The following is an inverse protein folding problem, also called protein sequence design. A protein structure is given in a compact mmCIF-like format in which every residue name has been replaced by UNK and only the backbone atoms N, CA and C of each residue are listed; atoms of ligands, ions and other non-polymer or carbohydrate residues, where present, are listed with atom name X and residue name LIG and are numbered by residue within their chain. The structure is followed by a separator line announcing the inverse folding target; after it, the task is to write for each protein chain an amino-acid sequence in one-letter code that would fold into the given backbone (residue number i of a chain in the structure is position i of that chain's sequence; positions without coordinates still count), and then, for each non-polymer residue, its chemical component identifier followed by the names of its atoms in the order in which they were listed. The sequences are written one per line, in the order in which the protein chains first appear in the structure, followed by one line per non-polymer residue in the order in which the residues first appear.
data_IF_251963451692
#
_entry.id   IF_251963451692
#
_cell.length_a   1.000
_cell.length_b   1.000
_cell.length_c   1.000
_cell.angle_alpha   90.00
_cell.angle_beta   90.00
_cell.angle_gamma   90.00
#
_symmetry.space_group_name_H-M   'P 1'
#
loop_
_entity.id
_entity.type
_entity.pdbx_description
1 polymer ?
#
# COMPACT_ATOMS: atom_id res chain seq x y z
N UNK A 1 1.50 16.65 11.00
CA UNK A 1 0.86 15.03 10.94
C UNK A 1 0.94 14.65 12.54
N UNK A 2 2.35 14.90 13.22
CA UNK A 2 2.61 14.18 14.79
C UNK A 2 2.63 15.03 16.02
N UNK A 3 1.57 15.99 15.77
CA UNK A 3 2.10 16.91 16.82
C UNK A 3 1.05 16.28 17.82
N UNK A 4 -0.52 15.77 18.04
CA UNK A 4 -0.70 15.09 18.73
C UNK A 4 -0.36 14.13 19.73
N UNK A 5 0.46 13.24 18.61
CA UNK A 5 1.54 11.95 19.62
C UNK A 5 2.54 12.91 20.25
N UNK A 6 3.18 13.88 19.58
CA UNK A 6 4.33 14.58 20.39
C UNK A 6 3.39 15.17 22.00
N UNK A 7 2.35 16.13 21.88
CA UNK A 7 1.39 16.28 23.18
C UNK A 7 0.81 15.42 24.44
N UNK A 8 0.75 14.37 23.60
CA UNK A 8 0.16 12.94 24.40
C UNK A 8 1.53 11.71 24.88
N UNK A 9 2.53 12.20 24.34
CA UNK A 9 3.22 10.93 24.48
C UNK A 9 4.90 11.53 24.02
N UNK A 10 5.47 12.57 25.29
CA UNK A 10 6.54 13.85 24.67
C UNK A 10 7.71 12.80 24.56
N UNK A 11 7.85 11.44 24.98
CA UNK A 11 8.91 11.29 24.96
C UNK A 11 8.90 9.92 24.41
N UNK A 12 7.99 9.93 23.26
CA UNK A 12 7.50 8.64 21.79
C UNK A 12 8.91 7.64 21.30
N UNK A 13 9.67 9.38 20.78
CA UNK A 13 10.87 9.11 20.24
C UNK A 13 12.16 7.92 20.73
N UNK A 14 11.73 7.91 22.35
CA UNK A 14 12.66 7.19 23.06
C UNK A 14 12.07 5.30 22.92
N UNK A 15 11.09 5.25 22.27
CA UNK A 15 10.59 3.84 21.70
C UNK A 15 10.81 3.47 20.45
N UNK A 16 11.77 4.61 19.49
CA UNK A 16 11.86 3.92 18.34
C UNK A 16 13.25 3.78 17.95
N UNK A 17 13.46 2.76 17.44
CA UNK A 17 14.87 2.22 16.85
C UNK A 17 14.71 2.57 15.38
N UNK A 18 15.38 3.39 14.91
CA UNK A 18 15.77 3.56 13.56
C UNK A 18 16.18 2.32 12.91
N UNK A 19 16.39 1.67 11.86
CA UNK A 19 16.92 0.53 11.09
C UNK A 19 17.32 1.03 9.91
N UNK A 20 18.47 0.87 8.98
CA UNK A 20 18.60 1.46 7.43
C UNK A 20 18.35 -0.28 6.74
N UNK A 21 17.87 0.70 5.96
CA UNK A 21 17.15 -0.82 4.97
C UNK A 21 16.67 -0.07 3.59
N UNK A 22 16.43 -1.19 2.76
CA UNK A 22 15.64 -1.29 1.13
C UNK A 22 15.60 -2.32 0.97
N UNK A 23 14.06 -2.47 0.58
CA UNK A 23 13.35 -3.38 0.00
C UNK A 23 13.77 -3.57 -1.28
N UNK A 24 14.50 -3.08 -2.08
CA UNK A 24 15.14 -3.39 -3.48
C UNK A 24 16.17 -4.40 -3.27
N UNK A 25 16.82 -4.09 -2.10
CA UNK A 25 18.61 -4.71 -1.54
C UNK A 25 17.63 -6.03 -1.36
N UNK A 26 18.91 -7.50 -1.54
CA UNK A 26 18.68 -8.50 -1.01
C UNK A 26 18.96 -8.68 0.47
N UNK A 27 17.80 -9.04 1.63
CA UNK A 27 17.92 -9.26 2.52
C UNK A 27 17.82 -7.82 3.69
N UNK A 28 16.63 -6.75 2.45
CA UNK A 28 16.32 -5.12 2.92
C UNK A 28 17.30 -4.66 3.14
N UNK A 29 18.81 -5.06 2.60
CA UNK A 29 19.83 -4.36 2.54
C UNK A 29 20.25 -4.01 4.27
N UNK A 30 19.85 -4.62 5.30
CA UNK A 30 19.70 -4.74 6.27
C UNK A 30 21.28 -5.18 6.92
N UNK A 31 22.32 -4.08 7.97
CA UNK A 31 23.50 -4.71 8.07
C UNK A 31 23.24 -5.48 9.39
N UNK A 32 24.47 -6.66 8.97
CA UNK A 32 24.75 -7.96 10.03
C UNK A 32 24.49 -7.11 11.85
N UNK A 33 24.87 -6.51 12.41
CA UNK A 33 24.30 -6.19 13.44
C UNK A 33 23.28 -5.82 13.54
N UNK A 34 22.10 -4.67 12.36
CA UNK A 34 20.68 -4.83 12.94
C UNK A 34 19.75 -6.13 12.69
N UNK A 35 19.96 -7.42 11.72
CA UNK A 35 19.70 -8.12 11.51
C UNK A 35 19.84 -9.02 12.82
N UNK A 36 20.84 -9.56 13.19
CA UNK A 36 20.96 -10.04 14.71
C UNK A 36 20.20 -9.11 15.93
N UNK A 37 20.00 -7.75 16.01
CA UNK A 37 19.14 -7.46 17.09
C UNK A 37 17.77 -7.13 16.86
N UNK A 38 17.31 -7.65 15.32
CA UNK A 38 15.70 -7.93 14.81
C UNK A 38 15.83 -9.04 15.66
N UNK A 39 16.19 -10.21 14.78
CA UNK A 39 16.29 -11.68 15.56
C UNK A 39 16.53 -12.18 16.95
N UNK A 40 16.51 -11.44 17.62
CA UNK A 40 16.65 -11.31 19.39
C UNK A 40 15.50 -10.53 19.50
N UNK A 41 15.40 -9.37 19.36
CA UNK A 41 14.34 -8.38 20.00
C UNK A 41 12.64 -8.29 19.47
N UNK A 42 13.07 -8.69 18.53
CA UNK A 42 11.45 -8.22 17.74
C UNK A 42 10.45 -9.72 17.97
N UNK A 43 9.22 -9.58 18.64
CA UNK A 43 7.94 -10.36 18.72
C UNK A 43 6.93 -10.00 17.36
N UNK A 44 6.70 -8.65 17.06
CA UNK A 44 5.63 -8.79 16.31
C UNK A 44 6.40 -7.65 15.09
N UNK A 45 5.92 -8.60 13.95
CA UNK A 45 5.93 -7.95 12.42
C UNK A 45 5.12 -7.04 11.58
N UNK A 46 5.45 -5.77 11.34
CA UNK A 46 3.90 -5.07 10.36
C UNK A 46 4.70 -5.42 9.35
N UNK A 47 4.66 -5.69 8.28
CA UNK A 47 5.10 -5.42 6.69
C UNK A 47 4.13 -4.44 6.37
N UNK A 48 4.53 -3.37 5.88
CA UNK A 48 3.55 -2.40 5.24
C UNK A 48 4.22 -1.55 3.85
N UNK A 49 5.59 -2.12 4.08
CA UNK A 49 6.01 -1.32 2.89
C UNK A 49 6.23 -2.20 1.43
N UNK A 50 5.88 -0.90 0.34
CA UNK A 50 5.32 -1.49 -1.00
C UNK A 50 5.55 -0.26 -1.89
N UNK A 51 5.95 -0.41 -3.03
CA UNK A 51 5.58 0.65 -3.98
C UNK A 51 3.85 0.61 -4.47
N UNK A 52 3.16 1.62 -4.45
CA UNK A 52 1.44 1.28 -5.16
C UNK A 52 0.82 2.15 -6.26
N UNK A 53 2.45 2.42 -7.24
CA UNK A 53 2.22 2.90 -8.68
C UNK A 53 1.68 1.77 -9.51
N UNK A 54 0.25 2.14 -10.09
CA UNK A 54 0.16 1.37 -10.73
C UNK A 54 0.89 1.21 -12.29
N UNK A 55 1.90 2.23 -12.54
CA UNK A 55 2.58 2.37 -13.91
C UNK A 55 4.65 2.11 -13.54
N UNK A 56 4.16 1.45 -12.03
CA UNK A 56 5.59 0.75 -11.91
C UNK A 56 6.45 0.02 -12.91
N UNK A 57 7.64 0.23 -12.91
CA UNK A 57 8.67 -0.47 -13.93
C UNK A 57 8.45 -2.43 -13.06
N UNK A 58 8.38 -3.07 -13.42
CA UNK A 58 8.28 -4.63 -12.93
C UNK A 58 9.67 -4.72 -12.42
N UNK A 59 10.95 -4.47 -12.52
CA UNK A 59 12.69 -4.21 -11.89
C UNK A 59 12.15 -3.81 -10.33
N UNK A 60 11.38 -2.77 -10.38
CA UNK A 60 11.19 -2.28 -8.91
C UNK A 60 9.87 -2.86 -8.11
N UNK A 61 8.97 -2.76 -9.17
CA UNK A 61 7.79 -3.65 -8.03
C UNK A 61 7.75 -4.73 -7.62
N UNK A 62 8.50 -6.09 -8.76
CA UNK A 62 9.09 -7.12 -8.08
C UNK A 62 9.56 -7.28 -6.78
N UNK A 63 10.96 -6.54 -6.96
CA UNK A 63 11.91 -6.77 -5.16
C UNK A 63 11.02 -6.24 -4.32
N UNK A 64 10.44 -5.02 -4.55
CA UNK A 64 9.76 -4.56 -3.17
C UNK A 64 8.62 -5.24 -2.87
N UNK A 65 7.82 -5.53 -3.49
CA UNK A 65 6.09 -5.76 -3.25
C UNK A 65 6.32 -8.06 -3.49
N UNK A 66 7.16 -8.40 -3.85
CA UNK A 66 7.40 -9.89 -3.96
C UNK A 66 8.96 -10.44 -2.80
N UNK A 67 9.82 -9.94 -3.07
CA UNK A 67 11.05 -10.40 -2.95
C UNK A 67 10.88 -10.39 -1.46
N UNK A 68 11.07 -9.05 -1.03
CA UNK A 68 10.65 -7.93 0.13
C UNK A 68 9.99 -8.36 1.21
N UNK A 69 8.82 -8.96 0.82
CA UNK A 69 7.80 -9.55 1.45
C UNK A 69 8.70 -11.32 2.47
N UNK A 70 9.23 -12.07 1.16
CA UNK A 70 9.88 -13.07 1.68
C UNK A 70 10.99 -12.73 2.16
N UNK A 71 12.16 -11.93 2.23
CA UNK A 71 13.01 -11.26 2.63
C UNK A 71 12.82 -11.43 4.57
N UNK A 72 11.41 -10.60 4.72
CA UNK A 72 11.20 -10.00 6.04
C UNK A 72 10.59 -11.34 6.50
N UNK A 73 9.93 -12.04 5.85
CA UNK A 73 9.44 -13.70 6.30
C UNK A 73 10.67 -14.32 6.67
N UNK A 74 11.89 -14.91 5.81
CA UNK A 74 13.20 -15.06 6.27
C UNK A 74 13.87 -14.66 7.52
N UNK A 75 13.75 -13.31 7.80
CA UNK A 75 14.25 -13.24 8.80
C UNK A 75 13.36 -13.28 9.91
N UNK A 76 12.24 -13.54 9.63
CA UNK A 76 10.78 -13.82 10.86
C UNK A 76 11.33 -15.57 11.53
N UNK A 77 11.98 -15.64 10.73
CA UNK A 77 11.95 -17.91 10.80
C UNK A 77 13.65 -17.33 11.94
N UNK A 78 14.42 -16.23 11.92
CA UNK A 78 15.21 -15.85 12.44
C UNK A 78 15.31 -15.84 14.25
N UNK A 79 13.74 -14.92 14.07
CA UNK A 79 13.69 -14.10 15.34
C UNK A 79 12.88 -15.35 16.39
N UNK A 80 13.65 -15.28 17.69
CA UNK A 80 13.54 -16.19 18.40
C UNK A 80 12.22 -16.05 19.73
N UNK A 81 11.84 -14.80 19.40
CA UNK A 81 10.09 -14.40 20.36
C UNK A 81 9.10 -14.17 19.37
N UNK A 82 9.19 -14.40 18.07
CA UNK A 82 8.02 -14.15 17.28
C UNK A 82 7.04 -14.74 17.71
N UNK A 83 6.05 -13.40 17.94
CA UNK A 83 4.68 -14.17 17.90
C UNK A 83 3.66 -13.67 17.06
N UNK A 84 3.48 -13.03 16.63
CA UNK A 84 2.99 -12.58 15.10
C UNK A 84 3.60 -11.43 13.53
N UNK A 85 3.44 -12.19 12.09
CA UNK A 85 3.80 -10.79 11.57
C UNK A 85 2.38 -11.02 10.83
N UNK A 86 2.31 -9.82 10.39
CA UNK A 86 0.95 -8.96 9.93
C UNK A 86 1.65 -8.46 8.46
N UNK A 87 1.03 -8.90 7.40
CA UNK A 87 1.53 -8.40 6.01
C UNK A 87 0.28 -7.24 6.04
N UNK A 88 0.43 -5.84 5.26
CA UNK A 88 -0.84 -5.14 4.82
C UNK A 88 -0.59 -5.61 3.08
N UNK A 89 -1.71 -6.73 2.68
CA UNK A 89 -1.82 -6.34 1.59
C UNK A 89 -2.96 -5.26 0.73
N UNK A 90 -3.43 -5.59 -0.47
CA UNK A 90 -3.93 -5.20 -1.39
C UNK A 90 -5.50 -5.68 -1.45
N UNK A 91 -6.45 -5.35 -1.19
CA UNK A 91 -8.20 -5.74 -1.89
C UNK A 91 -7.92 -6.26 -3.38
N UNK A 92 -6.82 -5.13 -4.34
CA UNK A 92 -6.72 -5.54 -5.71
C UNK A 92 -5.88 -6.84 -6.06
N UNK A 93 -5.03 -7.95 -5.01
CA UNK A 93 -4.46 -8.70 -4.94
C UNK A 93 -4.77 -10.10 -5.84
N UNK A 94 -6.58 -10.55 -5.74
CA UNK A 94 -7.00 -11.22 -6.37
C UNK A 94 -8.81 -10.26 -7.21
N UNK A 95 -8.09 -9.36 -7.22
CA UNK A 95 -9.47 -9.01 -8.72
C UNK A 95 -9.52 -9.14 -9.60
N UNK A 96 -8.89 -10.61 -10.06
CA UNK A 96 -9.54 -10.96 -11.54
C UNK A 96 -10.81 -12.27 -11.35
N UNK A 97 -11.03 -12.18 -9.87
CA UNK A 97 -12.32 -13.08 -9.17
C UNK A 97 -13.02 -11.98 -8.58
N UNK A 98 -14.12 -11.92 -9.09
CA UNK A 98 -15.29 -11.65 -8.89
C UNK A 98 -15.59 -11.50 -7.25
N UNK A 99 -15.87 -12.64 -6.68
CA UNK A 99 -15.72 -13.15 -5.61
C UNK A 99 -14.85 -13.65 -5.08
N UNK A 100 -14.62 -13.13 -3.64
CA UNK A 100 -12.58 -13.09 -3.22
C UNK A 100 -13.30 -13.48 -1.72
N UNK A 101 -12.22 -15.00 -1.37
CA UNK A 101 -12.88 -15.50 -0.25
C UNK A 101 -11.71 -15.30 0.35
N UNK A 102 -11.70 -15.61 2.21
CA UNK A 102 -11.00 -15.34 3.01
C UNK A 102 -10.16 -16.92 2.92
N UNK A 103 -9.03 -17.32 1.55
CA UNK A 103 -8.41 -18.36 1.38
C UNK A 103 -7.50 -17.87 0.65
N UNK A 104 -6.24 -18.66 0.96
CA UNK A 104 -5.07 -18.28 0.20
C UNK A 104 -5.17 -18.79 -1.18
N UNK A 105 -4.79 -18.19 -2.40
CA UNK A 105 -5.29 -18.57 -3.52
C UNK A 105 -3.76 -19.26 -4.07
N UNK A 106 -3.42 -20.32 -5.19
CA UNK A 106 -2.69 -20.70 -6.03
C UNK A 106 -2.38 -19.27 -6.72
N UNK A 107 -1.01 -19.11 -6.76
CA UNK A 107 -0.44 -17.72 -7.18
C UNK A 107 -0.42 -18.13 -9.02
N UNK A 108 -0.36 -17.87 -10.00
CA UNK A 108 -0.23 -17.99 -11.43
C UNK A 108 1.05 -18.45 -11.45
N UNK A 109 2.12 -18.58 -10.74
CA UNK A 109 3.62 -18.60 -10.93
C UNK A 109 4.27 -18.48 -9.53
N UNK A 110 5.65 -19.37 -9.40
CA UNK A 110 5.99 -19.30 -8.29
C UNK A 110 6.99 -18.05 -8.01
N UNK A 111 6.94 -17.48 -6.78
CA UNK A 111 7.87 -16.17 -6.86
C UNK A 111 9.26 -16.01 -7.33
N UNK A 112 10.14 -17.37 -6.97
CA UNK A 112 11.07 -17.53 -6.80
C UNK A 112 11.55 -17.18 -8.50
N UNK A 113 10.77 -18.15 -9.49
CA UNK A 113 10.39 -17.86 -10.71
C UNK A 113 10.39 -16.61 -11.43
N UNK A 114 9.46 -16.09 -10.81
CA UNK A 114 9.16 -14.51 -10.99
C UNK A 114 10.26 -13.29 -10.58
N UNK A 115 11.26 -14.30 -9.65
CA UNK A 115 12.14 -12.65 -9.42
C UNK A 115 13.71 -13.09 -10.49
N UNK A 116 13.67 -14.60 -10.54
CA UNK A 116 14.56 -14.79 -11.72
C UNK A 116 14.26 -14.28 -12.99
N UNK A 117 12.86 -14.56 -13.66
CA UNK A 117 12.60 -14.07 -14.81
C UNK A 117 12.95 -12.57 -14.69
N UNK A 118 12.46 -11.91 -13.80
CA UNK A 118 13.13 -10.24 -13.64
C UNK A 118 14.25 -9.82 -13.39
N UNK A 119 15.50 -10.36 -13.30
CA UNK A 119 16.45 -10.27 -13.03
C UNK A 119 17.36 -10.62 -14.52
N UNK A 120 16.51 -11.63 -14.95
CA UNK A 120 16.94 -11.89 -16.26
C UNK A 120 16.75 -11.06 -17.54
N UNK A 121 15.78 -9.70 -17.18
CA UNK A 121 15.16 -8.88 -18.33
C UNK A 121 16.38 -8.02 -18.33
N UNK A 122 16.95 -8.01 -19.58
CA UNK A 122 17.42 -6.88 -20.29
C UNK A 122 16.42 -5.29 -20.46
N UNK A 123 17.31 -4.37 -20.00
CA UNK A 123 16.97 -3.38 -19.60
C UNK A 123 16.28 -2.63 -20.83
N UNK A 124 17.46 -3.04 -22.27
CA UNK A 124 17.52 -2.58 -23.51
C UNK A 124 16.60 -2.25 -24.17
N UNK A 125 15.96 -3.58 -24.46
CA UNK A 125 14.52 -3.68 -25.07
C UNK A 125 13.47 -3.21 -24.79
N UNK A 126 13.10 -2.22 -23.51
CA UNK A 126 12.16 -1.93 -22.51
C UNK A 126 12.04 -0.40 -23.38
N UNK A 127 13.47 0.33 -23.44
CA UNK A 127 13.75 1.37 -24.21
C UNK A 127 13.53 1.45 -25.89
N UNK A 128 13.88 0.48 -26.51
CA UNK A 128 14.05 0.62 -27.81
C UNK A 128 12.41 0.51 -28.30
N UNK A 129 11.37 0.21 -27.26
CA UNK A 129 9.97 0.09 -28.51
C UNK A 129 9.19 1.09 -27.77
N UNK A 130 10.33 2.06 -27.10
CA UNK A 130 9.18 3.57 -26.62
C UNK A 130 9.53 4.27 -27.79
N UNK A 131 8.41 4.96 -28.50
CA UNK A 131 8.69 5.81 -29.67
C UNK A 131 9.37 7.27 -29.49
N UNK A 132 10.13 7.36 -29.73
CA UNK A 132 10.47 8.48 -29.69
C UNK A 132 9.63 9.99 -29.96
N UNK A 133 9.53 10.56 -28.39
CA UNK A 133 8.17 11.27 -28.52
C UNK A 133 8.68 12.99 -29.19
N UNK A 134 7.17 12.71 -29.77
CA UNK A 134 6.92 14.37 -30.14
C UNK A 134 7.41 15.69 -28.97
N UNK A 135 7.40 16.60 -29.51
CA UNK A 135 7.71 17.75 -28.76
C UNK A 135 6.64 18.45 -27.99
N UNK A 136 5.38 18.11 -28.19
CA UNK A 136 4.01 18.60 -27.56
C UNK A 136 3.52 18.49 -26.57
N UNK A 137 3.62 19.43 -25.90
CA UNK A 137 3.70 18.64 -23.92
C UNK A 137 1.82 18.36 -23.88
N UNK A 138 1.08 19.30 -24.24
CA UNK A 138 -0.35 18.24 -24.37
C UNK A 138 -0.60 17.79 -24.60
N UNK A 139 0.30 16.61 -26.07
CA UNK A 139 -0.31 15.34 -26.15
C UNK A 139 0.67 14.40 -25.53
N UNK A 140 1.32 15.05 -25.00
CA UNK A 140 2.28 14.04 -23.52
C UNK A 140 1.03 13.96 -22.04
N UNK A 141 0.49 15.03 -21.74
CA UNK A 141 -0.40 14.96 -20.86
C UNK A 141 -1.73 14.26 -21.14
N UNK A 142 -2.03 13.85 -22.45
CA UNK A 142 -3.21 13.92 -23.10
C UNK A 142 -2.64 11.57 -22.96
N UNK A 143 -2.37 11.94 -23.58
CA UNK A 143 -1.24 10.45 -23.22
C UNK A 143 -1.09 9.74 -22.37
N UNK A 144 -0.83 10.50 -20.99
CA UNK A 144 -0.77 10.40 -19.48
C UNK A 144 -1.97 10.20 -19.67
N UNK A 145 -2.81 10.80 -19.39
CA UNK A 145 -4.65 10.69 -18.69
C UNK A 145 -5.06 9.49 -19.35
N UNK A 146 -4.81 9.51 -20.56
CA UNK A 146 -5.62 7.93 -21.35
C UNK A 146 -4.91 6.76 -20.94
N UNK A 147 -3.46 6.75 -20.91
CA UNK A 147 -3.63 5.51 -20.57
C UNK A 147 -3.70 5.29 -18.73
N UNK A 148 -3.52 6.64 -17.79
CA UNK A 148 -4.34 6.37 -16.72
C UNK A 148 -5.57 5.75 -16.67
N UNK A 149 -6.63 6.96 -17.41
CA UNK A 149 -7.82 5.98 -17.76
C UNK A 149 -8.02 5.01 -17.78
N UNK A 150 -7.26 4.08 -18.96
CA UNK A 150 -7.30 2.43 -19.30
C UNK A 150 -7.27 1.52 -18.14
N UNK A 151 -6.03 1.96 -17.20
CA UNK A 151 -5.74 1.21 -16.28
C UNK A 151 -6.85 0.96 -15.24
N UNK A 152 -7.54 2.13 -15.00
CA UNK A 152 -8.69 2.53 -13.76
C UNK A 152 -9.84 2.48 -14.56
N UNK A 153 -10.34 2.02 -15.71
CA UNK A 153 -10.98 1.62 -16.04
C UNK A 153 -11.41 0.07 -15.19
N UNK A 154 -10.73 -1.06 -15.30
CA UNK A 154 -10.97 -2.40 -14.58
C UNK A 154 -11.34 -1.62 -13.17
N UNK A 155 -11.03 -0.86 -12.52
CA UNK A 155 -10.84 -0.90 -11.10
C UNK A 155 -12.24 -0.36 -10.77
N UNK A 156 -12.43 0.46 -11.65
CA UNK A 156 -13.38 2.01 -11.33
C UNK A 156 -15.28 1.28 -12.09
N UNK A 157 -15.08 0.36 -12.87
CA UNK A 157 -16.07 -0.02 -13.43
C UNK A 157 -16.46 -1.40 -12.75
N UNK A 158 -15.54 -2.50 -12.08
CA UNK A 158 -16.27 -3.38 -11.84
C UNK A 158 -16.44 -3.14 -10.05
N UNK A 159 -17.40 -4.28 -9.89
CA UNK A 159 -17.86 -4.56 -8.41
C UNK A 159 -16.61 -6.21 -8.05
N UNK A 160 -16.80 -5.93 -6.77
CA UNK A 160 -16.20 -7.09 -6.06
C UNK A 160 -16.81 -7.31 -4.87
N UNK A 161 -17.22 -8.36 -4.39
CA UNK A 161 -17.73 -9.22 -3.36
C UNK A 161 -16.58 -10.01 -2.30
N UNK A 162 -16.43 -9.49 -1.58
CA UNK A 162 -15.37 -9.88 -0.18
C UNK A 162 -15.96 -10.99 0.89
N UNK A 163 -15.77 -11.93 1.06
CA UNK A 163 -15.95 -12.78 2.35
C UNK A 163 -14.95 -12.11 3.39
N UNK A 164 -15.81 -12.11 4.82
CA UNK A 164 -15.07 -11.21 5.83
C UNK A 164 -15.48 -12.37 7.10
N UNK A 165 -15.67 -13.48 6.91
CA UNK A 165 -16.62 -14.43 8.06
C UNK A 165 -15.43 -14.75 9.36
N UNK A 166 -14.07 -14.61 8.87
CA UNK A 166 -13.21 -14.84 9.78
C UNK A 166 -12.94 -13.56 11.06
N UNK A 167 -12.97 -12.42 9.74
CA UNK A 167 -12.70 -11.32 10.33
C UNK A 167 -14.22 -11.28 11.37
N UNK A 168 -15.45 -11.10 10.89
CA UNK A 168 -16.79 -11.13 11.97
C UNK A 168 -16.39 -12.40 13.10
N UNK A 169 -15.69 -13.66 13.20
CA UNK A 169 -15.82 -14.47 13.74
C UNK A 169 -14.45 -14.04 15.08
N UNK A 170 -13.64 -13.52 14.63
CA UNK A 170 -12.91 -12.96 15.74
C UNK A 170 -13.41 -11.74 16.08
N UNK A 171 -13.91 -10.66 15.65
CA UNK A 171 -15.10 -9.60 16.45
C UNK A 171 -15.76 -10.15 17.24
N UNK A 172 -16.26 -11.43 16.77
CA UNK A 172 -17.45 -11.88 18.44
C UNK A 172 -16.76 -12.34 18.71
N UNK A 173 -15.89 -12.82 18.96
CA UNK A 173 -14.75 -13.14 20.23
C UNK A 173 -13.53 -11.77 20.84
N UNK A 174 -13.68 -10.53 20.48
CA UNK A 174 -12.58 -9.69 20.88
C UNK A 174 -13.97 -8.95 22.58
N UNK A 175 -13.20 -8.88 23.44
CA UNK A 175 -13.79 -8.20 24.68
C UNK A 175 -14.15 -7.22 24.48
N UNK A 176 -14.80 -6.36 25.15
CA UNK A 176 -15.95 -5.16 25.07
C UNK A 176 -14.72 -3.92 24.91
N UNK A 177 -13.85 -4.20 25.95
CA UNK A 177 -12.34 -3.47 25.58
C UNK A 177 -11.27 -3.45 24.60
N UNK A 178 -11.26 -4.74 24.21
CA UNK A 178 -10.53 -4.79 23.07
C UNK A 178 -11.43 -4.29 21.78
N UNK A 179 -12.92 -4.42 21.94
CA UNK A 179 -13.35 -3.92 20.45
C UNK A 179 -13.15 -2.21 20.67
N UNK A 180 -13.09 -1.75 21.78
CA UNK A 180 -12.98 0.03 21.75
C UNK A 180 -11.31 0.48 21.24
N UNK A 181 -10.39 -0.92 21.57
CA UNK A 181 -9.37 -0.43 21.12
C UNK A 181 -8.37 -0.98 19.57
N UNK A 182 -9.54 -2.13 18.89
CA UNK A 182 -9.50 -2.42 17.87
C UNK A 182 -10.28 -2.26 16.89
N UNK A 183 -11.40 -1.25 17.50
CA UNK A 183 -12.49 -1.18 16.19
C UNK A 183 -12.11 -0.42 14.93
N UNK A 184 -12.85 -1.76 14.17
CA UNK A 184 -12.74 -1.72 12.94
C UNK A 184 -14.01 -2.46 12.18
N UNK A 185 -15.12 -1.31 13.20
CA UNK A 185 -16.46 -1.72 12.63
C UNK A 185 -16.61 -0.44 11.18
N UNK A 186 -16.69 -0.71 10.09
CA UNK A 186 -17.11 0.38 9.20
C UNK A 186 -18.37 0.96 8.52
N UNK A 187 -19.30 -0.13 9.70
CA UNK A 187 -20.93 0.58 9.76
C UNK A 187 -20.86 1.78 10.83
N UNK A 188 -20.12 2.16 11.33
CA UNK A 188 -20.00 2.77 12.56
C UNK A 188 -19.78 4.34 11.83
N UNK A 189 -18.51 4.39 10.95
CA UNK A 189 -18.23 5.53 10.41
C UNK A 189 -19.94 6.21 9.64
N UNK A 190 -19.69 7.40 10.14
CA UNK A 190 -20.14 8.73 9.41
C UNK A 190 -19.39 8.81 7.97
N UNK A 191 -20.22 8.37 6.35
CA UNK A 191 -19.32 8.26 5.69
C UNK A 191 -20.07 9.28 5.10
N UNK A 192 -20.72 9.99 5.38
CA UNK A 192 -21.62 11.70 4.95
C UNK A 192 -20.34 12.19 5.48
N UNK A 193 -19.83 12.61 6.76
CA UNK A 193 -19.25 13.52 7.22
C UNK A 193 -17.74 12.91 6.98
N UNK A 194 -17.39 12.08 6.62
CA UNK A 194 -15.85 11.43 6.34
C UNK A 194 -15.86 11.76 4.75
N UNK A 195 -16.90 11.73 3.50
CA UNK A 195 -16.74 12.31 2.15
C UNK A 195 -16.79 13.65 2.48
N UNK A 196 -17.51 14.50 2.96
CA UNK A 196 -17.21 16.00 3.50
C UNK A 196 -15.21 16.18 3.62
N UNK A 197 -14.82 15.77 4.80
CA UNK A 197 -13.69 15.92 5.18
C UNK A 197 -12.92 15.32 3.96
N UNK A 198 -12.66 14.76 3.81
CA UNK A 198 -11.74 13.79 2.76
C UNK A 198 -11.94 14.68 1.27
N UNK A 199 -12.72 15.27 0.78
CA UNK A 199 -13.35 16.15 -0.43
C UNK A 199 -12.71 17.69 -0.11
N UNK A 200 -12.86 18.37 1.21
CA UNK A 200 -12.26 19.43 1.22
C UNK A 200 -11.32 19.22 1.48
N UNK A 201 -10.01 18.04 2.21
CA UNK A 201 -8.76 17.75 2.18
C UNK A 201 -8.37 17.47 0.81
N UNK A 202 -9.13 16.62 -0.55
CA UNK A 202 -8.18 16.88 -1.99
C UNK A 202 -8.29 18.12 -2.22
N UNK A 203 -9.12 19.38 -1.81
CA UNK A 203 -9.40 20.20 -2.37
C UNK A 203 -8.01 21.03 -2.10
N UNK A 204 -8.03 21.21 -0.49
CA UNK A 204 -6.73 22.28 0.29
C UNK A 204 -5.78 21.49 -0.02
N UNK A 205 -5.43 20.13 -0.08
CA UNK A 205 -4.14 20.00 0.14
C UNK A 205 -3.20 18.90 -1.18
N UNK A 206 -4.60 18.53 -2.17
CA UNK A 206 -3.85 17.86 -3.23
C UNK A 206 -4.30 19.10 -4.17
N UNK A 207 -5.47 19.42 -4.49
CA UNK A 207 -5.65 20.45 -5.40
C UNK A 207 -5.34 22.23 -5.25
N UNK A 208 -4.40 22.29 -3.75
CA UNK A 208 -4.17 23.40 -3.83
C UNK A 208 -5.22 24.46 -3.76
N UNK A 209 -6.74 24.08 -3.89
CA UNK A 209 -7.73 25.31 -3.95
C UNK A 209 -8.16 25.77 -2.59
N UNK A 210 -8.21 26.89 -2.17
CA UNK A 210 -8.44 27.21 -0.74
C UNK A 210 -10.09 26.68 -0.62
N UNK A 211 -10.55 27.70 0.58
CA UNK A 211 -11.92 26.97 0.64
C UNK A 211 -12.96 28.02 0.11
N UNK A 212 -12.43 29.80 0.44
CA UNK A 212 -12.75 30.77 0.08
C UNK A 212 -13.37 31.06 -1.72
N UNK A 213 -12.33 30.21 -2.19
CA UNK A 213 -12.97 30.54 -3.89
C UNK A 213 -13.98 29.39 -3.68
N UNK A 214 -14.83 29.16 -2.83
CA UNK A 214 -16.02 28.17 -2.98
C UNK A 214 -17.88 28.65 -3.79
N UNK A 215 -17.44 30.10 -2.76
CA UNK A 215 -18.61 30.76 -3.73
C UNK A 215 -18.64 30.96 -5.51
N UNK A 216 -17.52 31.06 -6.17
CA UNK A 216 -17.06 31.63 -7.03
C UNK A 216 -17.28 30.22 -7.82
N UNK A 217 -16.54 29.08 -7.43
CA UNK A 217 -16.90 27.77 -8.10
C UNK A 217 -18.49 27.52 -7.97
N UNK A 218 -19.58 27.82 -6.78
CA UNK A 218 -20.57 27.26 -7.29
C UNK A 218 -21.25 28.19 -8.43
N UNK A 219 -20.97 29.65 -8.47
CA UNK A 219 -21.90 30.32 -9.82
C UNK A 219 -21.14 29.94 -10.90
N UNK A 220 -19.55 29.08 -11.07
CA UNK A 220 -19.59 28.59 -12.23
C UNK A 220 -20.42 27.18 -12.43
N UNK A 221 -20.26 26.59 -11.74
CA UNK A 221 -21.38 25.17 -11.76
C UNK A 221 -22.76 25.14 -12.26
N UNK A 222 -23.62 26.53 -11.93
CA UNK A 222 -24.80 26.50 -12.05
C UNK A 222 -25.10 27.40 -13.10
N UNK A 223 -24.25 27.22 -14.22
CA UNK A 223 -23.89 28.01 -15.72
C UNK A 223 -23.46 26.63 -16.76
#
# INVERSE_FOLDING_TARGET
VFSLLKEKHPKFRHQIVAVAGDCVQPGLGMSAADRQMVARDVSIVFHVAATVRFDEKMKLAVPINVRSPKDVIDICKECSCLKAFVHVSTAYANCPYNLIEEKLYEPPMDADKLVTLTDCMDEKLVEEITPRSSSNRMLKIYKKVHKFMDVLDYFSMKEWKFSNDNLKSLWSKLSEKDREYFGSDIREIDWDHYFRMYMRGIRIYLIKDPMDTLPQARIRWQR
#
